data_IF_406284430511
#
_entry.id   IF_406284430511
#
_cell.length_a   1.000
_cell.length_b   1.000
_cell.length_c   1.000
_cell.angle_alpha   90.00
_cell.angle_beta   90.00
_cell.angle_gamma   90.00
#
_symmetry.space_group_name_H-M   'P 1'
#
loop_
_entity.id
_entity.type
_entity.pdbx_description
1 polymer ?
#
# COMPACT_ATOMS: atom_id res chain seq x y z
N UNK A 1 -10.23 -2.78 9.89
CA UNK A 1 -8.87 -3.29 9.75
C UNK A 1 -8.11 -2.81 8.63
N UNK A 2 -8.58 -1.97 7.30
CA UNK A 2 -7.60 -1.30 6.74
C UNK A 2 -7.23 0.42 7.26
N UNK A 3 -8.35 1.02 7.87
CA UNK A 3 -8.00 1.81 8.28
C UNK A 3 -6.95 1.90 9.82
N UNK A 4 -6.80 1.01 9.98
CA UNK A 4 -5.83 0.87 11.22
C UNK A 4 -4.49 0.62 10.72
N UNK A 5 -4.78 -0.46 9.48
CA UNK A 5 -3.27 -0.63 8.51
C UNK A 5 -2.42 0.63 7.77
N UNK A 6 -3.58 1.33 7.23
CA UNK A 6 -3.48 2.75 6.81
C UNK A 6 -2.44 3.79 7.87
N UNK A 7 -2.80 3.67 9.36
CA UNK A 7 -2.18 4.29 9.98
C UNK A 7 -0.72 3.95 10.72
N UNK A 8 -0.55 2.49 10.60
CA UNK A 8 0.52 1.90 10.62
C UNK A 8 1.48 2.50 9.32
N UNK A 9 1.19 2.41 8.21
CA UNK A 9 1.67 2.92 7.54
C UNK A 9 1.92 4.48 6.86
N UNK A 10 1.41 5.31 7.68
CA UNK A 10 1.67 6.47 7.91
C UNK A 10 2.68 7.26 8.69
N UNK A 11 2.56 6.38 10.26
CA UNK A 11 3.66 6.29 11.04
C UNK A 11 5.18 5.71 10.37
N UNK A 12 4.87 4.93 9.63
CA UNK A 12 6.43 4.54 9.25
C UNK A 12 6.80 5.39 7.97
N UNK A 13 5.89 6.35 7.49
CA UNK A 13 6.37 7.55 6.42
C UNK A 13 6.45 6.18 5.19
N UNK A 14 5.70 5.86 4.91
CA UNK A 14 5.22 4.83 3.67
C UNK A 14 4.40 5.20 2.77
N UNK A 15 3.16 6.03 3.54
CA UNK A 15 2.27 6.95 3.57
C UNK A 15 2.36 8.20 3.76
N UNK A 16 1.37 9.60 2.74
CA UNK A 16 0.97 10.40 3.28
C UNK A 16 -0.63 10.75 3.45
N UNK A 17 -1.47 10.87 4.46
CA UNK A 17 -2.41 10.91 4.62
C UNK A 17 -2.96 12.63 4.20
N UNK A 18 -3.72 12.81 3.48
CA UNK A 18 -4.23 14.38 2.86
C UNK A 18 -5.60 14.15 3.13
N UNK A 19 -6.27 14.99 4.66
CA UNK A 19 -7.01 15.22 5.18
C UNK A 19 -7.79 15.72 4.51
N UNK A 20 -9.45 16.13 4.02
CA UNK A 20 -9.86 16.89 3.33
C UNK A 20 -11.60 16.92 3.73
N UNK A 21 -12.01 17.64 4.37
CA UNK A 21 -13.35 17.48 5.65
C UNK A 21 -13.05 16.59 6.20
N UNK A 22 -14.28 15.95 5.22
CA UNK A 22 -14.76 14.63 5.59
C UNK A 22 -14.13 13.37 4.96
N UNK A 23 -13.32 12.99 4.72
CA UNK A 23 -12.30 12.06 3.40
C UNK A 23 -11.06 12.57 4.40
N UNK A 24 -10.55 11.40 3.96
CA UNK A 24 -9.02 11.15 3.95
C UNK A 24 -8.41 10.33 2.79
N UNK A 25 -7.29 11.08 2.20
CA UNK A 25 -6.85 10.32 0.78
C UNK A 25 -5.19 9.85 1.64
N UNK A 26 -4.81 9.18 0.82
CA UNK A 26 -3.21 7.98 0.85
C UNK A 26 -2.59 8.50 -0.38
N UNK A 27 -1.28 8.59 -0.16
CA UNK A 27 -0.37 8.78 -1.12
C UNK A 27 0.55 8.27 -0.46
N UNK A 28 1.59 7.67 -2.03
CA UNK A 28 3.39 7.05 -1.03
C UNK A 28 3.96 8.61 -1.29
N UNK A 29 4.66 8.05 0.13
CA UNK A 29 5.49 9.44 0.65
C UNK A 29 6.98 9.53 -0.63
N UNK A 30 6.82 10.45 -1.46
CA UNK A 30 8.16 10.82 -2.31
C UNK A 30 8.91 11.49 -1.69
N UNK A 31 9.72 11.69 -0.98
CA UNK A 31 10.72 11.75 0.02
C UNK A 31 12.04 11.28 -0.62
N UNK A 32 12.95 11.75 -0.42
CA UNK A 32 14.56 11.21 -1.50
C UNK A 32 14.87 10.55 -0.24
N UNK A 33 14.37 10.35 1.12
CA UNK A 33 14.90 9.54 1.75
C UNK A 33 13.80 8.53 2.12
N UNK A 34 13.08 8.23 1.39
CA UNK A 34 12.12 6.83 1.06
C UNK A 34 12.15 6.35 -0.49
N UNK A 35 13.36 6.90 -0.81
CA UNK A 35 13.23 6.40 -2.33
C UNK A 35 12.69 5.04 -3.05
N UNK A 36 12.73 4.27 -1.71
CA UNK A 36 12.33 2.48 -2.03
C UNK A 36 10.36 2.37 -1.99
N UNK A 37 9.78 3.60 -1.48
CA UNK A 37 8.49 3.21 -1.10
C UNK A 37 7.86 2.80 -2.16
N UNK A 38 8.03 3.18 -3.48
CA UNK A 38 7.29 3.18 -4.74
C UNK A 38 7.99 1.53 -5.40
N UNK A 39 8.77 1.50 -5.18
CA UNK A 39 9.74 -0.21 -5.23
C UNK A 39 8.84 -1.17 -4.53
N UNK A 40 8.84 -0.95 -3.31
CA UNK A 40 8.44 -1.89 -2.25
C UNK A 40 6.44 -1.94 -2.48
N UNK A 41 6.27 -0.89 -2.76
CA UNK A 41 4.51 -1.52 -3.55
C UNK A 41 4.55 -2.04 -4.54
N UNK A 42 5.14 -1.72 -5.43
CA UNK A 42 5.25 -2.65 -6.78
C UNK A 42 6.03 -4.08 -6.49
N UNK A 43 6.24 -4.31 -5.65
CA UNK A 43 6.48 -5.90 -5.44
C UNK A 43 5.43 -6.41 -4.45
N UNK A 44 4.97 -5.66 -3.69
CA UNK A 44 3.94 -6.26 -3.31
C UNK A 44 2.58 -6.29 -3.83
N UNK A 45 2.55 -5.14 -4.98
CA UNK A 45 1.24 -5.56 -6.08
C UNK A 45 1.40 -6.91 -6.74
N UNK A 46 2.85 -6.81 -6.99
CA UNK A 46 3.24 -8.24 -7.89
C UNK A 46 2.66 -9.49 -7.17
N UNK A 47 3.11 -9.49 -5.92
CA UNK A 47 3.16 -10.75 -5.05
C UNK A 47 1.56 -11.07 -4.75
N UNK A 48 0.70 -9.95 -4.45
CA UNK A 48 -0.60 -10.41 -4.42
C UNK A 48 -1.51 -10.72 -5.52
N UNK A 49 -1.28 -9.78 -6.88
CA UNK A 49 -1.18 -10.88 -8.61
C UNK A 49 -0.79 -12.02 -8.28
N UNK A 50 0.18 -12.69 -8.06
CA UNK A 50 0.68 -13.64 -7.82
C UNK A 50 -0.21 -14.84 -7.13
N UNK A 51 -0.38 -14.29 -6.01
CA UNK A 51 -1.25 -15.28 -4.93
C UNK A 51 -2.58 -15.27 -5.59
N UNK A 52 -3.34 -14.55 -6.20
CA UNK A 52 -4.67 -14.19 -6.53
C UNK A 52 -5.04 -15.23 -7.78
N UNK A 53 -3.82 -15.42 -9.02
CA UNK A 53 -3.94 -16.16 -9.76
C UNK A 53 -3.86 -17.67 -9.57
N UNK A 54 -3.13 -18.13 -8.17
CA UNK A 54 -2.78 -19.21 -7.93
C UNK A 54 -3.84 -19.93 -7.14
N UNK A 55 -4.87 -19.07 -6.79
CA UNK A 55 -6.07 -19.51 -5.69
C UNK A 55 -7.08 -20.10 -6.96
N UNK A 56 -6.97 -18.77 -8.03
CA UNK A 56 -7.88 -19.66 -9.36
C UNK A 56 -7.52 -21.08 -10.02
N UNK A 57 -5.89 -21.31 -9.96
CA UNK A 57 -6.06 -22.35 -10.37
C UNK A 57 -6.17 -23.86 -9.72
N UNK A 58 -6.14 -23.53 -8.66
CA UNK A 58 -6.91 -24.65 -7.09
C UNK A 58 -8.10 -24.99 -7.31
N UNK A 59 -8.91 -24.44 -7.97
CA UNK A 59 -10.19 -25.04 -8.36
C UNK A 59 -10.18 -25.39 -9.90
N UNK A 60 -10.23 -26.71 -10.17
CA UNK A 60 -10.43 -27.78 -11.21
C UNK A 60 -10.38 -28.93 -10.71
#
# INVERSE_FOLDING_TARGET
TISRNLGILERDNFVKARYMSSNVFYSIKEDTRYKYNHGILNILRTRLEENQNCDKFHIS
#
